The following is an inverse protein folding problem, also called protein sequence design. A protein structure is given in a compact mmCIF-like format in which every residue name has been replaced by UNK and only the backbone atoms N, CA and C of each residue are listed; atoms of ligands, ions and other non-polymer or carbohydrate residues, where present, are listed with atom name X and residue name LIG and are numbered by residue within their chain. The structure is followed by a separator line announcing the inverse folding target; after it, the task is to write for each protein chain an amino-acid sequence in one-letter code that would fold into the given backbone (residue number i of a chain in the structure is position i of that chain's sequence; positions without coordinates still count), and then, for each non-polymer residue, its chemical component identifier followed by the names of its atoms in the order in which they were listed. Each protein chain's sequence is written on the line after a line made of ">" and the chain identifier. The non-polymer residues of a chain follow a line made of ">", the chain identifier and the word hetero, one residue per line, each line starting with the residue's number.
data_IF_736830688074
#
_entry.id   IF_736830688074
#
_cell.length_a   1.000
_cell.length_b   1.000
_cell.length_c   1.000
_cell.angle_alpha   90.00
_cell.angle_beta   90.00
_cell.angle_gamma   90.00
#
_symmetry.space_group_name_H-M   'P 1'
#
loop_
_entity.id
_entity.type
_entity.pdbx_description
1 polymer ?
#
# COMPACT_ATOMS: atom_id res chain seq x y z
N UNK A 1 0.11 45.08 -12.55
CA UNK A 1 -1.64 43.31 -12.42
C UNK A 1 -0.98 42.58 -13.23
N UNK A 2 -0.19 41.47 -12.22
CA UNK A 2 0.42 40.57 -13.09
C UNK A 2 -0.22 38.91 -12.15
N UNK A 3 -1.20 38.14 -12.94
CA UNK A 3 -1.83 37.44 -11.72
C UNK A 3 -0.49 36.21 -12.12
N UNK A 4 -0.16 35.82 -10.81
CA UNK A 4 0.30 34.07 -10.71
C UNK A 4 0.14 33.25 -11.31
N UNK A 5 0.67 32.99 -12.37
CA UNK A 5 0.19 31.26 -13.05
C UNK A 5 -0.11 30.10 -11.74
N UNK A 6 -1.05 30.15 -11.41
CA UNK A 6 -1.13 28.79 -10.84
C UNK A 6 -0.61 27.85 -10.95
N UNK A 7 -0.06 26.89 -11.12
CA UNK A 7 0.49 25.35 -11.71
C UNK A 7 -0.52 24.66 -10.92
N UNK A 8 -1.60 24.71 -10.80
CA UNK A 8 -2.49 23.98 -9.86
C UNK A 8 -2.64 22.66 -10.37
N UNK A 9 -1.60 21.54 -10.32
CA UNK A 9 -1.43 20.19 -10.34
C UNK A 9 -1.94 20.08 -8.81
N UNK A 10 -2.96 20.01 -8.84
CA UNK A 10 -3.65 19.42 -7.72
C UNK A 10 -3.18 18.29 -7.14
N UNK A 11 -2.16 18.51 -6.17
CA UNK A 11 -1.43 17.36 -5.44
C UNK A 11 -3.08 16.63 -4.30
N UNK A 12 -2.91 15.22 -4.66
CA UNK A 12 -3.99 14.45 -4.20
C UNK A 12 -3.67 14.69 -2.70
N UNK A 13 -4.07 15.78 -2.22
CA UNK A 13 -4.01 15.83 -0.73
C UNK A 13 -4.60 14.70 0.32
N UNK A 14 -4.03 13.36 -0.34
CA UNK A 14 -4.12 12.14 0.61
C UNK A 14 -3.12 11.19 0.81
N UNK A 15 -2.00 12.18 1.03
CA UNK A 15 -0.69 11.60 1.83
C UNK A 15 -0.98 11.23 3.50
N UNK A 16 -1.65 10.64 4.00
CA UNK A 16 -1.71 10.46 5.37
C UNK A 16 -2.54 9.12 5.63
N UNK A 17 -1.54 7.97 5.60
CA UNK A 17 -1.90 6.89 6.97
C UNK A 17 -3.00 5.63 6.33
N UNK A 18 -3.61 5.87 5.46
CA UNK A 18 -4.49 4.10 4.72
C UNK A 18 -3.87 4.33 2.96
N UNK A 19 -3.74 2.87 3.25
CA UNK A 19 -3.68 2.68 1.58
C UNK A 19 -4.97 2.64 0.77
N UNK A 20 -5.30 3.66 0.14
CA UNK A 20 -6.90 3.79 -0.42
C UNK A 20 -7.32 2.43 -0.91
N UNK A 21 -8.79 2.69 -0.78
CA UNK A 21 -9.10 0.88 -0.95
C UNK A 21 -9.10 0.53 -2.48
N UNK A 22 -9.03 1.60 -3.42
CA UNK A 22 -8.75 1.50 -5.04
C UNK A 22 -6.94 1.02 -4.93
N UNK A 23 -6.28 1.00 -4.38
CA UNK A 23 -5.12 0.88 -4.65
C UNK A 23 -5.16 -0.61 -4.17
N UNK A 24 -5.17 -0.89 -3.01
CA UNK A 24 -5.56 -2.42 -2.81
C UNK A 24 -6.37 -3.34 -3.77
N UNK A 25 -7.12 -2.65 -4.72
CA UNK A 25 -7.55 -3.44 -5.19
C UNK A 25 -7.08 -3.73 -7.06
N UNK A 26 -5.74 -3.00 -6.82
CA UNK A 26 -4.75 -3.21 -7.92
C UNK A 26 -3.83 -3.83 -7.46
N UNK A 27 -3.65 -4.12 -6.11
CA UNK A 27 -2.25 -4.73 -5.32
C UNK A 27 -3.09 -6.20 -4.67
N UNK A 28 -2.20 -7.40 -5.70
CA UNK A 28 -2.22 -8.65 -5.45
C UNK A 28 -0.98 -8.94 -4.98
N UNK A 29 -1.26 -10.35 -3.92
CA UNK A 29 -0.19 -10.85 -3.48
C UNK A 29 0.77 -11.69 -4.56
N UNK A 30 2.30 -11.02 -4.40
CA UNK A 30 3.48 -11.62 -5.61
C UNK A 30 3.91 -13.01 -5.17
N UNK A 31 3.25 -14.21 -4.72
CA UNK A 31 3.36 -15.53 -4.36
C UNK A 31 1.98 -15.74 -5.25
N UNK A 32 0.79 -15.37 -4.69
CA UNK A 32 0.06 -16.23 -5.06
C UNK A 32 -1.28 -15.63 -6.34
N UNK A 33 -0.96 -14.08 -6.24
CA UNK A 33 -2.01 -12.83 -7.19
C UNK A 33 -3.14 -13.07 -6.29
N UNK A 34 -3.06 -13.64 -5.43
CA UNK A 34 -4.54 -13.08 -4.52
C UNK A 34 -4.65 -11.62 -3.72
N UNK A 35 -6.19 -11.37 -3.18
CA UNK A 35 -5.98 -9.89 -2.87
C UNK A 35 -5.51 -10.31 -1.59
N UNK A 36 -4.87 -8.89 -1.36
CA UNK A 36 -4.33 -8.37 0.32
C UNK A 36 -5.31 -7.58 1.08
N UNK A 37 -4.97 -7.95 2.63
CA UNK A 37 -5.82 -7.10 3.53
C UNK A 37 -4.67 -6.42 4.13
N UNK A 38 -4.90 -5.13 4.56
CA UNK A 38 -4.22 -4.21 5.32
C UNK A 38 -4.63 -4.70 6.84
N UNK A 39 -3.17 -4.48 7.64
CA UNK A 39 -3.05 -4.86 8.89
C UNK A 39 -2.68 -3.55 9.61
N UNK A 40 -3.90 -2.63 10.04
CA UNK A 40 -3.68 -1.18 10.60
C UNK A 40 -2.53 -1.30 12.14
N UNK A 41 -2.69 -2.51 12.71
CA UNK A 41 -2.36 -2.83 14.15
C UNK A 41 -0.24 -3.30 13.54
N UNK A 42 -0.26 -3.77 12.32
CA UNK A 42 1.02 -3.94 11.70
C UNK A 42 1.91 -3.37 11.29
N UNK A 43 0.71 -2.36 10.55
CA UNK A 43 1.53 -1.93 9.67
C UNK A 43 1.70 -2.88 8.22
N UNK A 44 1.30 -3.93 8.15
CA UNK A 44 1.45 -5.25 7.06
C UNK A 44 0.24 -5.28 5.96
N UNK A 45 0.80 -5.72 4.77
CA UNK A 45 -0.29 -6.34 3.68
C UNK A 45 -0.39 -7.59 4.38
N UNK A 46 -1.46 -7.94 4.30
CA UNK A 46 -1.31 -9.41 4.80
C UNK A 46 -2.17 -10.50 3.25
N UNK A 47 -1.94 -11.78 3.32
CA UNK A 47 -2.43 -12.55 2.30
C UNK A 47 -2.92 -13.95 2.88
N UNK A 48 -3.85 -14.03 3.09
CA UNK A 48 -4.73 -15.48 4.03
C UNK A 48 -4.39 -16.83 3.06
N UNK A 49 -4.12 -16.48 1.82
CA UNK A 49 -3.78 -17.63 0.96
C UNK A 49 -2.63 -18.15 1.02
N UNK A 50 -1.13 -17.43 0.84
CA UNK A 50 -0.36 -17.92 0.98
C UNK A 50 0.29 -17.91 2.85
N UNK A 51 -0.50 -17.23 3.72
CA UNK A 51 0.29 -17.35 4.64
C UNK A 51 1.31 -16.27 4.68
N UNK A 52 1.65 -15.41 4.19
CA UNK A 52 2.28 -14.50 4.38
C UNK A 52 2.10 -12.37 4.12
N UNK A 53 2.52 -12.13 5.29
CA UNK A 53 3.04 -10.64 5.94
C UNK A 53 3.75 -9.82 5.07
N UNK A 54 3.77 -8.53 4.39
CA UNK A 54 4.27 -7.95 3.65
C UNK A 54 4.54 -6.24 4.41
N UNK A 55 5.38 -6.16 4.78
CA UNK A 55 5.56 -5.03 5.88
C UNK A 55 5.81 -3.49 4.73
N UNK A 56 4.93 -2.58 5.97
CA UNK A 56 4.82 -1.24 4.56
C UNK A 56 6.38 -0.57 5.85
N UNK A 57 6.70 -0.07 4.96
CA UNK A 57 7.66 1.18 5.10
C UNK A 57 8.06 2.64 4.92
N UNK A 58 8.00 3.32 5.20
CA UNK A 58 7.94 4.75 5.42
C UNK A 58 6.58 4.70 4.40
N UNK A 59 5.05 4.04 4.77
CA UNK A 59 3.93 4.45 3.66
C UNK A 59 4.46 3.29 2.39
N UNK A 60 5.46 2.56 2.19
CA UNK A 60 5.71 2.09 0.47
C UNK A 60 5.52 0.82 1.06
N UNK A 61 4.70 -0.12 0.98
CA UNK A 61 4.90 -1.64 0.69
C UNK A 61 5.26 -2.38 -0.03
N UNK A 62 6.27 -3.22 1.14
CA UNK A 62 7.20 -4.10 0.28
C UNK A 62 6.69 -5.46 0.12
N UNK A 63 6.14 -5.69 -1.16
CA UNK A 63 5.97 -6.83 -1.96
C UNK A 63 7.17 -7.86 -2.75
N UNK A 64 7.86 -7.67 -1.29
CA UNK A 64 9.27 -8.77 -1.96
C UNK A 64 8.93 -10.39 -1.24
N UNK A 65 9.04 -11.29 -1.72
CA UNK A 65 8.81 -12.79 -0.86
C UNK A 65 9.54 -13.44 -0.14
N UNK A 66 10.82 -13.00 -0.18
CA UNK A 66 12.19 -12.88 1.04
C UNK A 66 12.10 -11.97 2.23
N UNK A 67 11.16 -10.59 1.94
CA UNK A 67 11.35 -10.04 3.20
C UNK A 67 9.81 -10.18 3.80
N UNK A 68 9.05 -11.06 3.12
CA UNK A 68 7.64 -11.22 3.79
C UNK A 68 7.65 -12.21 5.17
N UNK A 69 6.92 -11.56 6.05
CA UNK A 69 6.84 -12.76 6.76
C UNK A 69 5.92 -13.60 7.19
N UNK A 70 6.10 -15.12 8.01
CA UNK A 70 4.92 -15.99 8.06
C UNK A 70 4.29 -16.04 8.77
N UNK A 71 3.00 -16.31 8.50
CA UNK A 71 1.70 -15.50 9.65
C UNK A 71 0.94 -16.97 10.09
N UNK A 72 1.55 -18.00 9.96
CA UNK A 72 1.02 -19.95 10.15
C UNK A 72 2.09 -20.42 11.41
#
# INVERSE_FOLDING_TARGET
>A
MVAPRAHDITRNENMSTKIDGWLLDILACPQSQAPLRHDPETDELVCDESGLAYPIRDGIPVLLVDEARKIG
#
